data_IF_260282267493
#
_entry.id   IF_260282267493
#
_cell.length_a   1.000
_cell.length_b   1.000
_cell.length_c   1.000
_cell.angle_alpha   90.00
_cell.angle_beta   90.00
_cell.angle_gamma   90.00
#
_symmetry.space_group_name_H-M   'P 1'
#
loop_
_entity.id
_entity.type
_entity.pdbx_description
1 polymer ?
#
# COMPACT_ATOMS: atom_id res chain seq x y z
N UNK A 1 -42.58 58.93 53.12
CA UNK A 1 -43.90 58.33 52.30
C UNK A 1 -44.02 57.03 51.92
N UNK A 2 -44.61 56.73 52.49
CA UNK A 2 -45.23 54.84 52.19
C UNK A 2 -45.98 54.32 51.48
N UNK A 3 -45.79 53.43 50.46
CA UNK A 3 -47.18 53.23 50.09
C UNK A 3 -46.13 51.64 49.97
N UNK A 4 -46.76 50.59 50.69
CA UNK A 4 -47.13 49.05 50.01
C UNK A 4 -48.04 49.04 49.01
N UNK A 5 -48.17 47.73 48.01
CA UNK A 5 -48.88 47.28 47.52
C UNK A 5 -48.44 46.01 46.75
N UNK A 6 -49.11 44.74 47.59
CA UNK A 6 -49.21 43.47 47.06
C UNK A 6 -50.49 43.56 46.16
N UNK A 7 -50.19 42.68 45.01
CA UNK A 7 -51.52 41.97 44.75
C UNK A 7 -51.24 40.72 43.99
N UNK A 8 -52.11 39.72 43.97
CA UNK A 8 -52.17 38.61 43.84
C UNK A 8 -52.27 37.54 42.37
N UNK A 9 -51.00 36.60 42.63
CA UNK A 9 -51.57 35.52 41.27
C UNK A 9 -52.56 35.61 40.74
N UNK A 10 -52.35 35.03 39.25
CA UNK A 10 -53.15 34.16 38.66
C UNK A 10 -52.56 33.37 37.52
N UNK A 11 -52.68 31.86 37.40
CA UNK A 11 -52.02 30.87 37.00
C UNK A 11 -52.49 31.18 35.76
N UNK A 12 -51.27 30.48 34.58
CA UNK A 12 -52.23 29.62 33.60
C UNK A 12 -51.31 28.45 32.99
N UNK A 13 -51.85 27.47 32.78
CA UNK A 13 -51.01 26.26 32.56
C UNK A 13 -50.71 26.34 31.05
N UNK A 14 -49.56 25.64 30.30
CA UNK A 14 -49.28 24.88 29.43
C UNK A 14 -47.95 24.66 28.57
N UNK A 15 -47.68 23.41 28.80
CA UNK A 15 -46.94 22.80 27.88
C UNK A 15 -45.48 23.26 27.34
N UNK A 16 -44.60 22.95 28.49
CA UNK A 16 -43.16 22.85 28.08
C UNK A 16 -42.75 21.79 27.13
N UNK A 17 -42.09 22.04 26.45
CA UNK A 17 -41.41 21.65 24.80
C UNK A 17 -40.25 21.33 25.15
N UNK A 18 -39.51 20.30 25.66
CA UNK A 18 -38.10 20.44 26.07
C UNK A 18 -37.74 20.78 24.56
N UNK A 19 -36.88 22.02 24.29
CA UNK A 19 -35.82 22.41 23.36
C UNK A 19 -34.75 21.01 23.21
N UNK A 20 -34.99 20.36 22.66
CA UNK A 20 -33.57 19.75 21.88
C UNK A 20 -32.54 20.29 21.52
N UNK A 21 -31.40 20.48 22.24
CA UNK A 21 -30.23 20.97 22.31
C UNK A 21 -29.95 20.80 20.63
N UNK A 22 -29.88 20.79 19.58
CA UNK A 22 -29.11 20.42 18.41
C UNK A 22 -27.58 20.45 18.79
N UNK A 23 -27.19 18.65 19.13
CA UNK A 23 -25.72 18.44 19.02
C UNK A 23 -25.13 19.67 17.99
N UNK A 24 -24.10 19.53 17.94
CA UNK A 24 -23.36 20.18 16.26
C UNK A 24 -23.10 18.66 15.74
N UNK A 25 -23.50 18.70 14.13
CA UNK A 25 -22.52 17.18 13.60
C UNK A 25 -21.79 16.64 13.60
N UNK A 26 -21.68 15.45 14.70
CA UNK A 26 -20.73 14.66 14.26
C UNK A 26 -19.65 14.73 13.03
N UNK A 27 -18.30 15.69 13.64
CA UNK A 27 -17.48 15.51 11.94
C UNK A 27 -17.43 13.65 11.83
N UNK A 28 -17.73 13.25 10.71
CA UNK A 28 -17.61 12.11 9.95
C UNK A 28 -16.16 11.61 10.78
N UNK A 29 -15.81 10.77 11.55
CA UNK A 29 -15.07 9.97 12.18
C UNK A 29 -14.40 9.46 10.83
N UNK A 30 -13.44 10.06 10.18
CA UNK A 30 -12.69 9.54 8.80
C UNK A 30 -12.57 7.71 9.71
N UNK A 31 -13.85 6.64 9.16
CA UNK A 31 -13.82 5.64 9.50
C UNK A 31 -12.13 5.08 9.77
N UNK A 32 -12.08 4.09 11.01
CA UNK A 32 -11.48 3.75 11.78
C UNK A 32 -10.97 2.81 10.35
N UNK A 33 -10.05 2.20 9.89
CA UNK A 33 -9.61 1.73 8.90
C UNK A 33 -8.92 0.37 10.02
N UNK A 34 -10.12 -0.97 10.00
CA UNK A 34 -9.85 -2.51 10.44
C UNK A 34 -8.32 -2.26 10.14
N UNK A 35 -7.11 -2.73 11.15
CA UNK A 35 -5.98 -2.92 11.05
C UNK A 35 -5.87 -3.83 9.80
N UNK A 36 -5.58 -3.22 8.66
CA UNK A 36 -5.49 -3.85 8.12
C UNK A 36 -4.09 -4.61 7.94
N UNK A 37 -3.43 -5.76 7.10
CA UNK A 37 -2.40 -6.14 7.41
C UNK A 37 -1.25 -4.84 6.56
N UNK A 38 -0.06 -4.95 6.70
CA UNK A 38 0.84 -3.32 6.60
C UNK A 38 0.84 -3.62 5.35
N UNK A 39 0.85 -2.34 4.39
CA UNK A 39 1.14 -2.80 3.05
C UNK A 39 2.40 -2.86 2.82
N UNK A 40 2.33 -4.13 1.85
CA UNK A 40 3.65 -4.47 1.14
C UNK A 40 4.19 -3.93 -0.25
N UNK A 41 5.42 -4.12 -0.02
CA UNK A 41 6.76 -4.31 -1.45
C UNK A 41 7.14 -5.40 -2.02
N UNK A 42 7.37 -5.87 -2.95
CA UNK A 42 8.06 -6.73 -3.47
C UNK A 42 9.72 -6.42 -3.50
N UNK A 43 10.35 -7.06 -3.20
CA UNK A 43 11.57 -7.51 -2.71
C UNK A 43 11.94 -8.01 -3.88
N UNK A 44 11.72 -9.57 -3.86
CA UNK A 44 12.19 -9.80 -5.12
C UNK A 44 11.14 -11.30 -5.31
N UNK A 45 10.94 -11.95 -6.15
CA UNK A 45 10.36 -13.56 -6.36
C UNK A 45 10.90 -14.08 -5.66
N UNK A 46 12.20 -14.35 -5.09
CA UNK A 46 12.70 -15.34 -4.42
C UNK A 46 12.72 -14.82 -2.56
N UNK A 47 12.60 -13.46 -2.82
CA UNK A 47 13.41 -12.95 -1.56
C UNK A 47 11.65 -12.29 -0.70
N UNK A 48 10.26 -12.52 -1.05
CA UNK A 48 9.13 -12.27 -0.97
C UNK A 48 9.08 -10.60 -0.60
N UNK A 49 8.15 -9.92 -0.03
CA UNK A 49 8.02 -8.49 0.08
C UNK A 49 8.48 -7.56 1.57
N UNK A 50 8.38 -6.73 1.79
CA UNK A 50 8.99 -6.00 3.19
C UNK A 50 7.55 -5.00 3.30
N UNK A 51 7.67 -4.80 4.29
CA UNK A 51 6.62 -4.10 4.79
C UNK A 51 7.09 -2.30 5.03
N UNK A 52 6.03 -1.53 4.00
CA UNK A 52 5.88 0.04 3.61
C UNK A 52 5.88 0.57 5.18
N UNK A 53 7.28 1.07 5.38
CA UNK A 53 6.56 2.02 6.62
C UNK A 53 6.04 3.52 6.26
N UNK A 54 6.39 4.08 5.47
CA UNK A 54 6.05 5.41 4.41
C UNK A 54 5.50 5.31 3.78
N UNK A 55 4.75 6.13 2.64
CA UNK A 55 4.50 6.55 1.06
C UNK A 55 3.89 7.94 1.18
N UNK A 56 4.69 8.62 0.27
CA UNK A 56 4.82 10.07 0.33
C UNK A 56 4.08 10.52 -1.49
N UNK A 57 3.25 11.01 -1.17
CA UNK A 57 2.98 11.66 -2.56
C UNK A 57 2.50 11.04 -3.79
N UNK A 58 1.69 9.79 -3.54
CA UNK A 58 0.91 8.92 -4.39
C UNK A 58 1.05 9.19 -5.72
N UNK A 59 0.82 8.91 -6.71
CA UNK A 59 0.77 9.00 -8.70
C UNK A 59 1.29 10.63 -8.62
N UNK A 60 2.16 11.13 -7.84
CA UNK A 60 3.15 12.30 -8.64
C UNK A 60 4.44 12.20 -9.20
N UNK A 61 5.08 13.21 -9.38
CA UNK A 61 6.81 12.87 -9.84
C UNK A 61 6.96 12.78 -8.74
N UNK A 62 7.18 13.33 -7.66
CA UNK A 62 8.15 13.26 -6.05
C UNK A 62 7.40 12.37 -5.48
N UNK A 63 6.44 10.78 -6.18
CA UNK A 63 6.16 9.45 -5.36
C UNK A 63 7.76 8.86 -4.79
N UNK A 64 7.87 8.53 -3.32
CA UNK A 64 8.08 7.70 -2.55
C UNK A 64 7.67 6.50 -1.98
N UNK A 65 8.41 5.38 -1.60
CA UNK A 65 8.13 4.57 -0.95
C UNK A 65 9.25 4.39 0.28
N UNK A 66 9.14 4.04 1.29
CA UNK A 66 10.03 3.65 2.35
C UNK A 66 9.75 2.31 2.89
N UNK A 67 10.43 1.40 3.00
CA UNK A 67 10.13 0.46 3.15
C UNK A 67 11.26 -0.68 4.30
N UNK A 68 11.40 -1.66 4.54
CA UNK A 68 12.08 -2.56 5.41
C UNK A 68 11.52 -3.64 5.77
N UNK A 69 12.18 -4.64 5.80
CA UNK A 69 11.66 -5.93 6.14
C UNK A 69 11.80 -6.28 8.02
N UNK A 70 10.34 -6.35 8.29
CA UNK A 70 9.89 -7.47 9.63
C UNK A 70 10.25 -8.16 9.76
N UNK A 71 10.18 -9.07 10.91
CA UNK A 71 10.22 -10.09 11.81
C UNK A 71 9.24 -10.88 10.87
N UNK A 72 8.25 -10.72 10.84
CA UNK A 72 7.08 -11.63 9.80
C UNK A 72 7.36 -11.95 8.24
N UNK A 73 7.67 -10.40 7.84
CA UNK A 73 8.50 -10.64 6.48
C UNK A 73 9.58 -11.37 6.40
N UNK A 74 10.22 -11.62 7.33
CA UNK A 74 11.47 -12.36 7.63
C UNK A 74 10.75 -13.75 7.56
N UNK A 75 10.21 -14.23 8.47
CA UNK A 75 9.65 -15.65 8.94
C UNK A 75 8.43 -16.08 7.57
N UNK A 76 7.85 -15.27 6.72
CA UNK A 76 7.15 -15.42 5.42
C UNK A 76 8.00 -15.94 4.28
N UNK A 77 9.89 -15.12 4.32
CA UNK A 77 9.94 -15.98 3.41
C UNK A 77 11.13 -16.56 3.68
N UNK A 78 11.26 -17.16 5.20
CA UNK A 78 12.20 -18.77 5.73
C UNK A 78 10.95 -19.57 5.27
N UNK A 79 9.22 -19.48 5.04
CA UNK A 79 8.13 -20.45 4.72
C UNK A 79 8.14 -20.77 3.20
N UNK A 80 8.82 -19.98 2.39
CA UNK A 80 8.34 -20.04 1.05
C UNK A 80 9.44 -21.04 0.70
N UNK A 81 9.10 -21.46 -0.27
CA UNK A 81 8.77 -22.99 -1.33
C UNK A 81 10.29 -23.76 -1.63
N UNK A 82 10.22 -25.08 -1.53
CA UNK A 82 9.40 -25.98 -0.94
C UNK A 82 9.28 -25.57 0.76
N UNK A 83 7.78 -25.50 1.32
CA UNK A 83 8.24 -25.57 2.88
C UNK A 83 8.47 -27.16 2.86
N UNK A 84 9.56 -27.07 3.82
CA UNK A 84 9.87 -28.73 4.19
C UNK A 84 8.35 -29.33 4.96
N UNK A 85 8.18 -30.76 4.17
CA UNK A 85 7.26 -31.64 4.72
C UNK A 85 7.58 -31.52 6.27
N UNK A 86 8.24 -31.44 6.91
CA UNK A 86 8.74 -31.24 8.40
C UNK A 86 9.03 -29.51 8.33
N UNK A 87 8.11 -28.75 9.16
CA UNK A 87 8.82 -27.76 9.22
C UNK A 87 9.22 -27.41 10.19
N UNK A 88 10.70 -26.97 10.97
CA UNK A 88 11.37 -27.20 12.15
C UNK A 88 11.33 -25.73 12.14
N UNK A 89 10.35 -25.35 13.12
CA UNK A 89 10.36 -24.21 13.93
C UNK A 89 11.49 -23.39 14.49
N UNK A 90 12.88 -24.53 14.38
CA UNK A 90 14.06 -23.88 15.29
C UNK A 90 14.93 -23.11 13.71
N UNK A 91 14.75 -23.90 12.55
CA UNK A 91 15.38 -23.79 11.26
C UNK A 91 14.99 -22.36 10.68
N UNK A 92 13.13 -22.63 10.49
CA UNK A 92 12.85 -21.06 10.59
C UNK A 92 13.31 -19.86 11.37
N UNK A 93 13.11 -20.04 12.79
CA UNK A 93 13.48 -19.32 13.46
C UNK A 93 15.38 -18.55 13.31
N UNK A 94 16.31 -19.65 13.11
CA UNK A 94 17.62 -19.58 12.91
C UNK A 94 17.58 -18.66 11.26
N UNK A 95 16.74 -18.96 10.05
CA UNK A 95 16.28 -18.45 9.08
C UNK A 95 16.01 -16.55 9.20
N UNK A 96 15.36 -16.83 10.02
CA UNK A 96 14.30 -15.32 9.88
C UNK A 96 15.68 -14.00 10.97
N UNK A 97 16.40 -15.15 11.91
CA UNK A 97 17.81 -14.34 12.84
C UNK A 97 18.14 -13.78 12.25
N UNK A 98 18.91 -14.88 10.69
CA UNK A 98 19.96 -14.27 9.89
C UNK A 98 19.47 -13.09 8.78
N UNK A 99 18.44 -13.38 8.17
CA UNK A 99 17.67 -12.40 7.89
C UNK A 99 17.31 -11.19 8.71
N UNK A 100 17.06 -10.82 9.84
CA UNK A 100 17.06 -9.49 10.87
C UNK A 100 18.35 -8.95 11.12
N UNK A 101 19.41 -9.98 11.23
CA UNK A 101 20.60 -9.42 11.20
C UNK A 101 21.62 -9.00 10.09
N UNK A 102 20.96 -9.74 9.08
CA UNK A 102 22.07 -9.12 7.38
C UNK A 102 20.84 -7.55 7.03
N UNK A 103 19.80 -7.57 7.68
CA UNK A 103 19.43 -6.11 7.58
C UNK A 103 19.52 -5.41 8.22
N UNK A 104 19.76 -5.56 9.35
CA UNK A 104 20.40 -4.32 10.47
C UNK A 104 18.99 -3.39 10.74
N UNK A 105 17.45 -3.44 10.64
CA UNK A 105 16.65 -2.40 10.62
C UNK A 105 16.96 -1.51 9.85
N UNK A 106 17.19 -2.01 8.11
CA UNK A 106 17.88 -1.27 7.52
C UNK A 106 16.65 -0.35 6.15
N UNK A 107 16.40 0.30 6.19
CA UNK A 107 15.08 1.29 5.35
C UNK A 107 15.56 1.45 3.85
N UNK A 108 14.99 1.08 3.08
CA UNK A 108 14.99 1.01 2.17
C UNK A 108 13.81 1.79 1.14
N UNK A 109 14.39 2.80 0.29
CA UNK A 109 13.61 3.53 -0.53
C UNK A 109 13.23 3.39 -2.30
N UNK A 110 12.83 3.53 -2.63
CA UNK A 110 11.96 3.28 -4.01
C UNK A 110 11.03 5.23 -4.44
N UNK A 111 11.16 5.35 -5.65
CA UNK A 111 10.79 6.92 -6.08
C UNK A 111 10.06 6.26 -7.15
N UNK A 112 9.42 7.31 -7.68
CA UNK A 112 8.54 7.56 -8.94
C UNK A 112 8.54 8.31 -9.21
N UNK A 113 8.68 8.67 -10.96
CA UNK A 113 7.63 10.12 -11.46
C UNK A 113 6.57 9.11 -12.96
N UNK A 114 5.53 9.56 -11.80
CA UNK A 114 4.47 9.16 -12.52
C UNK A 114 3.99 9.81 -13.63
N UNK A 115 4.20 10.94 -13.78
CA UNK A 115 3.81 11.76 -15.40
C UNK A 115 4.76 10.94 -16.63
N UNK A 116 5.81 10.46 -16.10
CA UNK A 116 6.84 9.80 -16.84
C UNK A 116 6.78 8.13 -16.98
N UNK A 117 5.87 7.45 -16.12
CA UNK A 117 5.84 6.01 -15.66
C UNK A 117 7.01 5.43 -15.52
N UNK A 118 7.52 6.11 -14.63
CA UNK A 118 9.25 5.89 -14.46
C UNK A 118 9.20 5.51 -13.14
N UNK A 119 9.74 4.32 -12.45
CA UNK A 119 10.07 4.40 -11.63
C UNK A 119 11.70 3.66 -11.12
N UNK A 120 12.11 4.43 -9.89
CA UNK A 120 13.51 4.30 -9.05
C UNK A 120 13.81 3.44 -7.93
N UNK A 121 14.60 2.24 -8.52
CA UNK A 121 14.37 0.95 -7.58
C UNK A 121 15.97 0.87 -7.60
N UNK A 122 16.67 0.03 -6.37
CA UNK A 122 18.01 -0.49 -5.62
C UNK A 122 18.74 -0.80 -7.05
N UNK A 123 18.25 -1.47 -8.13
CA UNK A 123 18.45 -2.16 -9.20
C UNK A 123 18.57 -0.96 -10.81
N UNK A 124 18.02 -0.57 -10.38
CA UNK A 124 17.91 0.81 -11.63
C UNK A 124 16.83 1.89 -11.90
N UNK A 125 16.52 2.40 -13.03
CA UNK A 125 15.64 3.35 -13.09
C UNK A 125 15.21 2.94 -14.29
N UNK A 126 13.65 2.88 -14.25
CA UNK A 126 13.06 2.25 -15.35
C UNK A 126 11.82 2.89 -15.87
N UNK A 127 11.68 3.20 -16.85
CA UNK A 127 10.19 3.75 -17.82
C UNK A 127 9.54 2.95 -18.48
N UNK A 128 8.35 2.79 -18.47
CA UNK A 128 7.60 1.88 -18.77
C UNK A 128 7.29 2.38 -20.72
N UNK A 129 7.91 1.98 -21.47
CA UNK A 129 7.71 2.42 -22.80
C UNK A 129 7.04 1.45 -24.30
N UNK A 130 6.20 0.16 -23.51
CA UNK A 130 5.08 -0.59 -23.97
C UNK A 130 4.96 -1.74 -23.65
N UNK A 131 3.32 -1.69 -24.15
CA UNK A 131 2.55 -2.95 -23.39
C UNK A 131 2.51 -3.92 -24.74
N UNK A 132 2.15 -5.19 -24.41
CA UNK A 132 1.88 -6.52 -25.54
C UNK A 132 0.17 -6.43 -25.79
N UNK A 133 -0.44 -7.23 -25.80
CA UNK A 133 -1.73 -7.59 -26.27
C UNK A 133 -1.99 -8.44 -25.31
N UNK A 134 -3.24 -8.22 -24.74
CA UNK A 134 -3.67 -9.09 -23.71
C UNK A 134 -3.80 -10.67 -23.86
N UNK A 135 -3.30 -11.44 -23.23
CA UNK A 135 -3.25 -12.44 -23.61
C UNK A 135 -4.10 -13.58 -22.52
N UNK A 136 -4.73 -15.01 -22.36
CA UNK A 136 -5.12 -15.67 -21.71
C UNK A 136 -4.08 -15.97 -20.58
N UNK A 137 -4.05 -15.93 -19.23
CA UNK A 137 -3.12 -16.58 -18.06
C UNK A 137 -4.32 -17.93 -17.99
N UNK A 138 -3.46 -18.85 -17.14
CA UNK A 138 -3.91 -19.97 -17.03
C UNK A 138 -4.51 -19.90 -15.70
N UNK A 139 -5.13 -18.43 -15.16
CA UNK A 139 -5.44 -18.42 -13.68
C UNK A 139 -6.83 -17.72 -14.17
N UNK A 140 -7.92 -18.33 -14.38
CA UNK A 140 -9.28 -18.03 -14.36
C UNK A 140 -9.26 -16.84 -15.80
N UNK A 141 -10.62 -16.38 -16.02
CA UNK A 141 -10.77 -15.06 -17.15
C UNK A 141 -10.10 -13.63 -16.96
N UNK A 142 -9.03 -13.72 -16.24
CA UNK A 142 -8.23 -12.81 -16.11
C UNK A 142 -7.05 -13.20 -17.23
N UNK A 143 -7.06 -11.96 -18.33
CA UNK A 143 -5.47 -11.83 -19.27
C UNK A 143 -4.78 -10.72 -18.61
N UNK A 144 -3.82 -11.24 -18.95
CA UNK A 144 -2.12 -10.67 -18.44
C UNK A 144 -1.79 -10.02 -19.05
N UNK A 145 -0.91 -8.88 -19.17
CA UNK A 145 -0.82 -7.97 -20.19
C UNK A 145 1.09 -7.90 -20.23
N UNK A 146 2.19 -8.07 -20.92
CA UNK A 146 3.40 -8.10 -21.24
C UNK A 146 3.72 -6.76 -20.88
N UNK A 147 4.36 -6.23 -20.32
CA UNK A 147 5.35 -4.88 -19.49
C UNK A 147 6.71 -4.77 -20.59
N UNK A 148 7.19 -4.40 -21.38
CA UNK A 148 8.28 -3.61 -21.94
C UNK A 148 9.25 -2.25 -20.73
N UNK A 149 9.96 -2.43 -20.03
CA UNK A 149 10.33 -1.42 -19.91
C UNK A 149 12.07 -1.42 -20.07
N UNK A 150 11.87 0.02 -20.47
CA UNK A 150 13.93 0.96 -20.53
C UNK A 150 14.18 1.19 -19.31
N UNK A 151 15.34 -0.02 -19.28
CA UNK A 151 16.44 0.31 -18.27
C UNK A 151 17.27 1.68 -18.40
N UNK A 152 17.43 2.81 -17.84
CA UNK A 152 17.93 4.17 -18.64
C UNK A 152 19.82 3.80 -17.90
N UNK A 153 19.89 3.03 -17.44
CA UNK A 153 21.56 2.39 -17.17
C UNK A 153 22.46 2.04 -18.13
N UNK A 154 21.40 0.92 -18.73
CA UNK A 154 22.18 0.47 -20.63
C UNK A 154 21.28 0.59 -21.54
N UNK A 155 20.34 1.23 -21.22
CA UNK A 155 19.48 1.53 -22.58
C UNK A 155 18.70 0.10 -23.25
N UNK A 156 18.43 -0.81 -22.49
CA UNK A 156 17.66 -2.04 -22.79
C UNK A 156 16.60 -2.19 -22.30
N UNK A 157 15.50 -2.77 -23.06
CA UNK A 157 14.23 -3.13 -22.40
C UNK A 157 14.10 -4.29 -21.67
N UNK A 158 13.83 -4.49 -20.80
CA UNK A 158 13.21 -5.51 -20.01
C UNK A 158 12.15 -5.91 -19.90
N UNK A 159 11.85 -6.93 -20.48
CA UNK A 159 10.44 -7.61 -20.64
C UNK A 159 10.42 -8.94 -19.30
N UNK A 160 9.10 -9.76 -19.56
CA UNK A 160 8.78 -10.22 -18.62
C UNK A 160 9.90 -11.76 -18.22
N UNK A 161 10.41 -11.33 -17.03
CA UNK A 161 11.54 -12.55 -16.39
C UNK A 161 12.15 -11.95 -15.18
N UNK A 162 11.76 -12.43 -14.18
CA UNK A 162 12.10 -12.92 -13.00
C UNK A 162 14.04 -12.69 -12.34
N UNK A 163 14.36 -13.01 -13.37
CA UNK A 163 15.94 -12.27 -13.15
C UNK A 163 15.90 -10.88 -13.41
N UNK A 164 15.62 -11.10 -14.20
CA UNK A 164 15.29 -9.20 -14.75
C UNK A 164 14.75 -7.82 -13.95
N UNK A 165 14.36 -8.70 -13.00
CA UNK A 165 13.40 -8.03 -11.34
C UNK A 165 12.27 -6.87 -12.01
N UNK A 166 11.69 -7.90 -13.28
CA UNK A 166 9.67 -7.21 -13.96
C UNK A 166 8.92 -7.32 -12.74
N UNK A 167 8.77 -8.19 -11.82
CA UNK A 167 7.94 -8.11 -11.32
C UNK A 167 7.92 -6.91 -9.72
N UNK A 168 8.82 -6.86 -9.35
CA UNK A 168 9.80 -5.68 -8.53
C UNK A 168 8.73 -4.43 -9.01
N UNK A 169 9.61 -4.28 -10.37
CA UNK A 169 9.43 -2.85 -11.04
C UNK A 169 7.84 -2.51 -11.24
N UNK A 170 7.27 -3.50 -11.71
CA UNK A 170 5.67 -3.52 -11.91
C UNK A 170 4.94 -2.98 -10.89
N UNK A 171 5.04 -3.96 -9.80
CA UNK A 171 4.85 -4.12 -8.47
C UNK A 171 5.04 -2.42 -7.30
N UNK A 172 6.46 -2.13 -7.44
CA UNK A 172 6.81 -0.52 -7.20
C UNK A 172 6.00 0.69 -8.10
N UNK A 173 5.59 0.62 -8.96
CA UNK A 173 4.67 0.76 -10.12
C UNK A 173 3.40 1.35 -9.54
N UNK A 174 2.59 -0.01 -9.42
CA UNK A 174 1.49 -0.29 -8.47
C UNK A 174 1.22 0.84 -7.48
N UNK A 175 2.01 0.52 -6.58
CA UNK A 175 2.28 1.15 -4.83
C UNK A 175 2.91 2.43 -4.93
N UNK A 176 3.29 3.27 -5.93
CA UNK A 176 3.65 4.45 -6.22
C UNK A 176 2.68 5.16 -7.14
N UNK A 177 2.36 4.94 -7.94
CA UNK A 177 1.27 5.43 -9.23
C UNK A 177 0.16 4.18 -9.52
N UNK A 178 -0.73 4.33 -8.23
CA UNK A 178 -1.87 3.22 -8.66
C UNK A 178 -2.62 3.59 -9.45
N UNK A 179 -2.90 5.33 -9.81
CA UNK A 179 -4.03 5.96 -10.93
C UNK A 179 -3.31 5.08 -12.05
N UNK A 180 -1.94 5.56 -12.01
CA UNK A 180 -1.64 5.51 -13.54
C UNK A 180 -1.47 3.88 -14.24
N UNK A 181 -1.10 2.44 -13.03
CA UNK A 181 -1.17 1.47 -13.21
C UNK A 181 -2.49 1.26 -13.37
N UNK A 182 -3.93 1.71 -12.72
CA UNK A 182 -4.89 1.05 -13.10
C UNK A 182 -5.39 1.78 -14.44
N UNK A 183 -4.98 3.18 -14.68
CA UNK A 183 -5.68 3.09 -16.44
C UNK A 183 -5.17 2.21 -17.32
N UNK A 184 -3.87 1.46 -16.94
CA UNK A 184 -2.66 1.20 -17.59
C UNK A 184 -3.15 -0.79 -17.48
N UNK A 185 -3.62 -1.01 -16.61
CA UNK A 185 -3.95 -2.76 -16.58
C UNK A 185 -5.05 -2.64 -15.52
N UNK A 186 -6.24 -1.94 -15.81
CA UNK A 186 -7.67 -2.51 -14.75
C UNK A 186 -8.01 -3.50 -15.65
N UNK A 187 -8.37 -4.31 -14.81
CA UNK A 187 -8.61 -6.01 -14.70
C UNK A 187 -7.64 -7.15 -15.09
N UNK A 188 -6.89 -6.99 -16.06
CA UNK A 188 -5.76 -7.27 -16.23
C UNK A 188 -4.27 -7.67 -15.11
N UNK A 189 -3.62 -8.94 -15.03
CA UNK A 189 -2.63 -8.86 -14.93
C UNK A 189 -1.16 -8.26 -15.61
N UNK A 190 -0.76 -7.53 -14.84
CA UNK A 190 1.06 -6.97 -15.35
C UNK A 190 1.86 -7.75 -15.06
N UNK A 191 2.53 -7.96 -16.34
CA UNK A 191 4.11 -8.98 -16.04
C UNK A 191 5.19 -9.27 -17.09
#
# INVERSE_FOLDING_TARGET
>A
MTAKRWLLAFAFIAGSVPSALAQPPAKPEQGAMTPGAPAKILLSSHRGDATIVTRTDPDSDSAAVTFRIELDDAIESCLREPPPDDIKPAEVARCAKQMMDLNAGKQLKRRAMCSKNTVYTEFGNYSLVGTGEPQPNGEGNKKSIRTDWKDHRNDKIVGNCSACRTPEIINTFEVLCPAAYKTKFDGFVAY
#
